data_IF_389883679092
#
_entry.id   IF_389883679092
#
_cell.length_a   1.000
_cell.length_b   1.000
_cell.length_c   1.000
_cell.angle_alpha   90.00
_cell.angle_beta   90.00
_cell.angle_gamma   90.00
#
_symmetry.space_group_name_H-M   'P 1'
#
loop_
_entity.id
_entity.type
_entity.pdbx_description
1 polymer ?
#
# COMPACT_ATOMS: atom_id res chain seq x y z
N UNK A 1 -2.58 15.60 23.14
CA UNK A 1 -1.83 14.94 21.93
C UNK A 1 -1.05 15.65 21.15
N UNK A 2 -0.43 15.18 20.70
CA UNK A 2 1.11 16.14 20.21
C UNK A 2 0.53 16.13 17.98
N UNK A 3 0.06 17.24 17.65
CA UNK A 3 -0.05 17.52 16.36
C UNK A 3 1.32 17.39 15.37
N UNK A 4 1.53 16.10 14.58
CA UNK A 4 2.52 16.36 13.87
C UNK A 4 2.39 17.17 12.50
N UNK A 5 3.33 17.93 11.83
CA UNK A 5 3.41 17.48 10.23
C UNK A 5 2.52 16.70 9.47
N UNK A 6 2.66 15.59 9.46
CA UNK A 6 2.03 14.90 9.06
C UNK A 6 0.06 14.57 9.29
N UNK A 7 0.08 14.76 10.53
CA UNK A 7 -1.57 14.85 10.66
C UNK A 7 -1.71 16.35 10.24
N UNK A 8 -1.24 17.29 10.11
CA UNK A 8 -1.49 18.69 9.08
C UNK A 8 -1.54 18.30 7.84
N UNK A 9 -0.59 17.84 7.10
CA UNK A 9 -1.06 16.99 5.83
C UNK A 9 -2.01 16.86 5.20
N UNK A 10 -2.38 15.78 6.27
CA UNK A 10 -3.74 14.64 6.52
C UNK A 10 -4.87 15.22 6.41
N UNK A 11 -4.73 16.78 7.31
CA UNK A 11 -6.19 17.53 7.58
C UNK A 11 -6.41 18.42 6.73
N UNK A 12 -5.48 19.04 6.17
CA UNK A 12 -5.54 19.85 4.91
C UNK A 12 -5.84 19.34 3.87
N UNK A 13 -5.73 18.13 3.46
CA UNK A 13 -6.30 16.69 2.11
C UNK A 13 -7.46 16.59 2.53
N UNK A 14 -8.12 15.73 4.01
CA UNK A 14 -9.53 15.97 4.08
C UNK A 14 -10.10 17.12 3.92
N UNK A 15 -9.67 18.48 4.27
CA UNK A 15 -10.40 19.27 3.46
C UNK A 15 -10.60 19.79 1.91
N UNK A 16 -9.46 19.94 1.64
CA UNK A 16 -9.40 19.85 0.38
C UNK A 16 -10.55 18.57 -0.99
N UNK A 17 -10.26 17.72 -0.09
CA UNK A 17 -11.17 16.68 -0.95
C UNK A 17 -12.71 16.94 -0.63
N UNK A 18 -12.93 17.48 0.38
CA UNK A 18 -14.08 17.90 1.00
C UNK A 18 -14.95 18.87 0.11
N UNK A 19 -13.87 20.38 -0.37
CA UNK A 19 -14.15 21.48 -1.01
C UNK A 19 -14.37 20.94 -2.63
N UNK A 20 -13.44 20.02 -3.51
CA UNK A 20 -13.96 19.37 -3.89
C UNK A 20 -15.12 18.76 -4.62
N UNK A 21 -15.76 17.77 -3.67
CA UNK A 21 -16.89 17.50 -3.73
C UNK A 21 -17.91 18.35 -3.80
N UNK A 22 -17.89 19.50 -2.84
CA UNK A 22 -18.37 20.83 -2.78
C UNK A 22 -19.04 21.19 -3.91
N UNK A 23 -17.32 21.62 -4.28
CA UNK A 23 -17.36 22.62 -6.13
C UNK A 23 -18.27 21.32 -6.96
N UNK A 24 -17.76 19.98 -6.57
CA UNK A 24 -18.82 19.56 -7.55
C UNK A 24 -19.85 19.38 -7.50
N UNK A 25 -20.74 19.90 -6.75
CA UNK A 25 -22.14 19.78 -6.36
C UNK A 25 -22.51 21.03 -6.39
N UNK A 26 -21.94 22.11 -6.73
CA UNK A 26 -22.12 23.13 -7.58
C UNK A 26 -22.03 24.37 -6.56
N UNK A 27 -21.53 23.93 -4.96
CA UNK A 27 -21.13 25.01 -4.38
C UNK A 27 -19.56 25.66 -4.70
N UNK A 28 -20.04 27.04 -4.28
CA UNK A 28 -19.17 28.16 -4.27
C UNK A 28 -18.47 28.49 -2.91
N UNK A 29 -17.28 29.33 -3.31
CA UNK A 29 -16.82 30.58 -1.92
C UNK A 29 -18.61 31.41 -1.49
N UNK A 30 -18.78 31.88 -0.28
CA UNK A 30 -19.09 32.96 0.04
C UNK A 30 -18.91 33.32 1.36
N UNK A 31 -19.19 34.58 1.88
CA UNK A 31 -18.74 34.86 3.15
C UNK A 31 -19.49 34.07 4.60
N UNK A 32 -20.39 33.20 4.29
CA UNK A 32 -21.36 33.24 5.03
C UNK A 32 -21.85 31.41 4.59
N UNK A 33 -22.22 30.45 4.76
CA UNK A 33 -22.89 29.22 4.28
C UNK A 33 -24.72 29.93 3.99
N UNK A 34 -25.11 29.50 3.34
CA UNK A 34 -26.36 30.00 2.31
C UNK A 34 -26.64 28.54 1.13
N UNK A 35 -27.59 27.85 1.82
CA UNK A 35 -28.06 26.59 1.16
C UNK A 35 -28.50 26.65 -0.59
N UNK A 36 -29.83 27.84 -0.34
CA UNK A 36 -30.28 28.44 -1.47
C UNK A 36 -29.55 28.58 -2.38
N UNK A 37 -28.34 29.96 -1.91
CA UNK A 37 -27.53 30.22 -3.23
C UNK A 37 -26.06 28.75 -3.45
N UNK A 38 -26.11 28.28 -2.54
CA UNK A 38 -24.89 26.97 -2.20
C UNK A 38 -23.83 28.09 -2.01
N UNK A 39 -23.91 28.55 -1.11
CA UNK A 39 -22.24 29.26 -0.65
C UNK A 39 -21.78 28.66 0.78
N UNK A 40 -20.88 28.35 0.89
CA UNK A 40 -20.04 28.49 1.99
C UNK A 40 -18.79 28.56 2.37
N UNK A 41 -18.50 29.21 3.35
CA UNK A 41 -17.12 30.27 3.62
C UNK A 41 -16.01 29.29 4.39
N UNK A 42 -15.90 28.01 4.06
CA UNK A 42 -15.04 26.81 4.12
C UNK A 42 -14.79 26.39 3.35
N UNK A 43 -15.26 26.90 2.16
CA UNK A 43 -14.53 27.00 0.20
C UNK A 43 -13.00 27.79 0.38
N UNK A 44 -12.33 27.52 1.26
CA UNK A 44 -11.15 28.37 1.10
C UNK A 44 -10.07 27.14 1.74
N UNK A 45 -8.62 27.57 1.42
CA UNK A 45 -7.74 26.98 1.31
C UNK A 45 -7.56 26.87 3.18
N UNK A 46 -7.43 25.35 4.01
CA UNK A 46 -7.28 24.90 4.69
C UNK A 46 -6.37 25.94 5.82
N UNK A 47 -5.42 26.48 5.49
CA UNK A 47 -4.75 27.38 6.47
C UNK A 47 -5.48 28.71 6.69
N UNK A 48 -6.68 29.20 5.65
CA UNK A 48 -7.38 29.95 6.00
C UNK A 48 -8.82 29.93 6.61
N UNK A 49 -8.94 28.59 7.05
CA UNK A 49 -10.01 28.02 7.93
C UNK A 49 -10.12 28.65 9.58
N UNK A 50 -11.23 28.83 10.31
CA UNK A 50 -11.24 29.35 11.54
C UNK A 50 -10.34 28.50 12.36
N UNK A 51 -9.57 28.69 13.54
CA UNK A 51 -8.83 28.01 14.36
C UNK A 51 -9.91 26.57 14.91
N UNK A 52 -10.55 27.24 14.73
CA UNK A 52 -11.80 26.02 15.65
C UNK A 52 -11.95 24.51 14.27
N UNK A 53 -12.09 25.27 13.47
CA UNK A 53 -12.72 24.22 12.13
C UNK A 53 -11.03 23.59 11.69
N UNK A 54 -10.33 24.03 11.83
CA UNK A 54 -8.96 23.54 11.60
C UNK A 54 -9.17 22.26 13.27
N UNK A 55 -8.74 22.92 14.21
CA UNK A 55 -9.10 21.62 14.94
C UNK A 55 -10.07 20.90 14.78
N UNK A 56 -11.09 21.14 14.70
CA UNK A 56 -11.83 19.94 14.42
C UNK A 56 -11.37 18.72 13.25
N UNK A 57 -11.31 19.80 12.08
CA UNK A 57 -10.35 18.51 10.68
C UNK A 57 -9.33 17.54 11.57
N UNK A 58 -8.50 18.14 12.22
CA UNK A 58 -7.03 17.81 13.09
C UNK A 58 -7.75 16.40 13.94
N UNK A 59 -8.81 16.69 14.74
CA UNK A 59 -8.98 15.79 15.97
C UNK A 59 -9.64 14.52 15.08
N UNK A 60 -10.67 14.84 13.99
CA UNK A 60 -11.16 13.79 13.06
C UNK A 60 -10.26 12.63 12.81
N UNK A 61 -8.97 13.35 11.86
CA UNK A 61 -7.93 12.92 11.71
C UNK A 61 -7.17 11.95 13.02
N UNK A 62 -7.13 12.65 13.68
CA UNK A 62 -6.46 11.57 15.04
C UNK A 62 -7.21 10.72 15.47
N UNK A 63 -8.97 10.75 15.90
CA UNK A 63 -9.32 9.77 16.10
C UNK A 63 -9.90 8.57 15.07
N UNK A 64 -9.73 9.27 13.93
CA UNK A 64 -9.40 7.90 12.75
C UNK A 64 -8.64 7.13 12.30
N UNK A 65 -7.17 7.69 13.53
CA UNK A 65 -6.30 6.84 13.42
C UNK A 65 -5.25 6.56 11.58
N UNK A 66 -5.67 7.96 10.88
CA UNK A 66 -5.40 7.75 9.31
C UNK A 66 -3.94 8.17 9.63
N UNK A 67 -3.25 7.70 10.37
CA UNK A 67 -1.49 7.51 9.77
C UNK A 67 -1.16 6.22 10.00
N UNK A 68 -1.83 5.85 10.48
CA UNK A 68 -1.85 3.89 11.11
C UNK A 68 -2.20 3.19 9.72
N UNK A 69 -3.81 4.14 9.70
CA UNK A 69 -4.37 3.01 8.13
C UNK A 69 -3.52 3.58 6.66
N UNK A 70 -2.75 4.61 6.85
CA UNK A 70 -2.47 5.13 5.77
C UNK A 70 -0.53 3.61 5.40
N UNK A 71 0.21 3.50 6.75
CA UNK A 71 1.14 2.87 7.45
C UNK A 71 0.89 1.67 6.78
N UNK A 72 -0.41 1.19 7.07
CA UNK A 72 -1.04 -0.61 6.84
C UNK A 72 -1.48 -0.63 5.43
N UNK A 73 -1.48 0.49 4.90
CA UNK A 73 -1.50 0.49 3.39
C UNK A 73 -0.59 0.39 2.24
N UNK A 74 0.67 0.43 2.87
CA UNK A 74 2.06 0.16 2.33
C UNK A 74 2.98 -0.86 2.54
N UNK A 75 3.36 -1.84 1.53
CA UNK A 75 4.27 -2.84 1.86
C UNK A 75 5.46 -2.74 1.21
N UNK A 76 6.52 -2.68 2.21
CA UNK A 76 8.13 -2.99 1.17
C UNK A 76 8.78 -4.07 1.60
N UNK A 77 7.97 -5.16 0.83
CA UNK A 77 8.72 -6.57 1.53
C UNK A 77 10.38 -6.02 1.13
N UNK A 78 11.01 -7.04 2.26
CA UNK A 78 12.93 -7.21 1.78
C UNK A 78 12.77 -8.50 2.43
N UNK A 79 14.43 -8.51 1.87
CA UNK A 79 14.93 -10.14 2.32
C UNK A 79 14.29 -11.51 1.44
N UNK A 80 14.74 -12.25 1.93
CA UNK A 80 14.30 -13.93 1.23
C UNK A 80 12.95 -13.92 0.74
N UNK A 81 12.38 -13.88 2.08
CA UNK A 81 10.65 -13.95 2.00
C UNK A 81 9.73 -13.35 0.86
N UNK A 82 10.13 -12.04 0.71
CA UNK A 82 9.73 -10.96 -0.36
C UNK A 82 9.12 -11.87 -1.71
N UNK A 83 8.38 -11.57 -2.12
CA UNK A 83 7.75 -12.14 -3.76
C UNK A 83 8.82 -11.83 -4.55
N UNK A 84 9.01 -13.04 -5.41
CA UNK A 84 9.75 -13.46 -6.97
C UNK A 84 9.49 -12.26 -7.87
N UNK A 85 10.77 -11.63 -8.23
CA UNK A 85 10.76 -10.50 -9.75
C UNK A 85 11.10 -11.88 -11.05
N UNK A 86 11.21 -11.57 -11.87
CA UNK A 86 10.84 -12.61 -13.42
C UNK A 86 12.19 -12.24 -13.54
N UNK A 87 12.62 -11.32 -13.17
CA UNK A 87 14.44 -11.31 -13.44
C UNK A 87 14.94 -12.24 -12.59
N UNK A 88 14.35 -12.67 -11.33
CA UNK A 88 15.25 -14.19 -10.21
C UNK A 88 15.26 -15.22 -11.39
N UNK A 89 14.00 -15.17 -12.03
CA UNK A 89 13.82 -16.49 -12.43
C UNK A 89 15.02 -17.37 -12.99
N UNK A 90 15.68 -18.36 -12.45
CA UNK A 90 16.41 -19.02 -13.24
C UNK A 90 16.36 -20.86 -12.55
N UNK A 91 16.43 -21.70 -13.26
CA UNK A 91 16.07 -23.13 -13.55
C UNK A 91 17.12 -23.72 -12.26
N UNK A 92 16.91 -24.27 -11.69
CA UNK A 92 17.38 -24.46 -10.19
C UNK A 92 18.12 -23.84 -9.29
N UNK A 93 17.24 -22.34 -9.30
CA UNK A 93 17.19 -21.91 -7.83
C UNK A 93 16.61 -22.48 -6.88
N UNK A 94 17.51 -22.61 -5.88
CA UNK A 94 17.02 -23.21 -4.46
C UNK A 94 16.07 -22.32 -3.62
N UNK A 95 15.05 -23.22 -3.57
CA UNK A 95 13.78 -22.55 -2.85
C UNK A 95 13.22 -22.94 -1.10
N UNK A 96 12.83 -22.49 -0.70
CA UNK A 96 12.31 -23.41 0.61
C UNK A 96 10.85 -22.88 0.82
N UNK A 97 10.04 -23.72 0.87
CA UNK A 97 8.36 -23.38 1.62
C UNK A 97 8.23 -23.88 3.27
N UNK A 98 7.97 -22.76 3.61
CA UNK A 98 7.47 -23.10 4.95
C UNK A 98 5.94 -23.38 5.23
N UNK A 99 5.93 -24.48 6.45
CA UNK A 99 6.31 -24.62 7.12
C UNK A 99 6.99 -25.97 6.55
N UNK A 100 8.77 -26.16 6.36
CA UNK A 100 9.36 -27.17 5.75
C UNK A 100 10.53 -27.28 5.72
N UNK A 101 11.59 -28.03 5.98
CA UNK A 101 13.06 -28.30 6.16
C UNK A 101 13.77 -28.43 4.84
N UNK A 102 12.67 -29.12 3.54
CA UNK A 102 13.10 -29.26 2.26
C UNK A 102 13.49 -28.24 1.71
N UNK A 103 14.65 -28.21 0.46
CA UNK A 103 14.97 -27.35 -0.28
C UNK A 103 14.55 -27.80 -1.75
N UNK A 104 13.63 -27.85 -2.01
CA UNK A 104 12.94 -27.35 -3.93
C UNK A 104 14.15 -26.90 -4.93
N UNK A 105 13.99 -26.83 -6.19
CA UNK A 105 14.52 -26.17 -6.88
C UNK A 105 13.68 -25.78 -8.23
N UNK A 106 13.26 -24.08 -8.09
CA UNK A 106 12.55 -23.90 -9.28
C UNK A 106 13.01 -24.51 -10.73
N UNK A 107 11.68 -25.22 -11.30
CA UNK A 107 11.88 -25.83 -12.53
C UNK A 107 11.42 -25.23 -13.78
N UNK A 108 10.04 -24.03 -13.39
CA UNK A 108 9.65 -22.95 -14.28
C UNK A 108 8.56 -22.15 -13.78
N UNK A 109 8.05 -21.02 -14.69
CA UNK A 109 7.58 -20.03 -14.27
C UNK A 109 6.46 -19.80 -15.16
N UNK A 110 5.23 -19.13 -14.78
CA UNK A 110 5.06 -18.37 -15.93
C UNK A 110 4.38 -16.81 -15.30
N UNK A 111 4.21 -15.75 -16.48
CA UNK A 111 3.51 -14.46 -16.16
C UNK A 111 2.78 -14.08 -16.88
N UNK A 112 2.57 -13.03 -15.69
CA UNK A 112 0.52 -12.60 -16.50
C UNK A 112 0.63 -11.89 -18.13
N UNK A 113 -0.17 -11.91 -18.76
CA UNK A 113 0.27 -11.40 -20.04
C UNK A 113 -0.21 -9.77 -20.42
N UNK A 114 1.14 -9.15 -20.28
CA UNK A 114 1.27 -7.65 -21.02
C UNK A 114 1.98 -7.14 -19.34
N UNK A 115 2.56 -7.78 -18.16
CA UNK A 115 3.05 -7.11 -16.83
C UNK A 115 4.23 -7.40 -16.10
N UNK A 116 4.86 -8.86 -17.22
CA UNK A 116 5.87 -9.32 -16.74
C UNK A 116 5.82 -9.75 -15.31
N UNK A 117 4.91 -9.70 -14.89
CA UNK A 117 4.95 -10.24 -13.58
C UNK A 117 4.56 -11.70 -13.20
N UNK A 118 5.10 -12.35 -12.09
CA UNK A 118 5.08 -13.91 -11.89
C UNK A 118 3.59 -14.06 -11.72
N UNK A 119 3.29 -15.11 -12.61
CA UNK A 119 1.48 -15.34 -11.67
C UNK A 119 1.83 -16.87 -11.22
N UNK A 120 2.71 -18.16 -11.53
CA UNK A 120 2.93 -19.06 -11.54
C UNK A 120 4.72 -19.54 -11.26
N UNK A 121 4.84 -20.30 -10.38
CA UNK A 121 6.65 -20.67 -9.82
C UNK A 121 6.23 -22.46 -9.84
N UNK A 122 6.92 -23.04 -10.76
CA UNK A 122 6.86 -24.61 -10.39
C UNK A 122 7.87 -24.98 -9.78
N UNK A 123 8.49 -25.81 -8.55
CA UNK A 123 9.09 -26.29 -7.88
C UNK A 123 9.29 -27.71 -8.33
N UNK A 124 10.53 -28.29 -8.06
CA UNK A 124 10.47 -29.69 -7.67
C UNK A 124 11.31 -30.05 -6.53
N UNK A 125 10.66 -30.78 -5.71
CA UNK A 125 11.09 -31.17 -4.29
C UNK A 125 11.91 -32.52 -4.20
N UNK A 126 13.26 -32.97 -3.40
CA UNK A 126 13.83 -33.75 -3.31
C UNK A 126 13.54 -35.01 -3.61
N UNK A 127 11.80 -35.56 -2.71
CA UNK A 127 11.58 -36.56 -3.09
C UNK A 127 10.74 -37.24 -4.70
N UNK A 128 11.14 -35.83 -5.72
CA UNK A 128 10.13 -35.96 -6.87
C UNK A 128 9.39 -34.87 -7.19
N UNK A 129 8.44 -34.64 -6.23
CA UNK A 129 7.66 -34.28 -6.45
C UNK A 129 7.52 -32.92 -6.99
N UNK A 130 6.31 -32.41 -7.48
CA UNK A 130 6.16 -30.93 -8.36
C UNK A 130 5.07 -29.73 -7.70
N UNK A 131 5.13 -29.08 -7.41
CA UNK A 131 3.87 -27.81 -6.50
C UNK A 131 3.84 -26.88 -7.22
N UNK A 132 3.26 -26.31 -7.46
CA UNK A 132 3.08 -25.13 -7.97
C UNK A 132 2.78 -23.77 -6.86
N UNK A 133 3.02 -22.60 -6.87
CA UNK A 133 3.19 -21.45 -5.84
C UNK A 133 2.64 -20.06 -6.93
N UNK A 134 1.89 -19.59 -6.32
CA UNK A 134 1.59 -18.27 -6.21
C UNK A 134 2.52 -17.14 -5.05
N UNK A 135 3.41 -16.47 -6.37
CA UNK A 135 4.48 -15.30 -6.34
C UNK A 135 3.54 -14.29 -4.92
N UNK A 136 2.54 -13.71 -5.07
CA UNK A 136 2.18 -12.62 -3.61
C UNK A 136 1.74 -13.68 -3.02
N UNK A 137 1.55 -14.46 -2.48
CA UNK A 137 1.39 -15.76 -1.04
C UNK A 137 2.79 -15.32 -0.28
N UNK A 138 3.56 -15.20 -1.13
CA UNK A 138 5.34 -15.31 -0.49
C UNK A 138 5.71 -16.62 0.17
N UNK A 139 5.04 -17.94 0.13
CA UNK A 139 5.18 -19.48 0.43
C UNK A 139 6.51 -19.63 0.19
N UNK A 140 7.22 -19.16 -0.93
CA UNK A 140 8.46 -19.71 -1.29
C UNK A 140 9.67 -18.85 -0.53
N UNK A 141 10.70 -18.93 0.17
CA UNK A 141 11.61 -18.28 0.79
C UNK A 141 13.37 -18.66 -0.53
N UNK A 142 13.62 -17.26 -1.18
CA UNK A 142 15.02 -17.28 -1.29
C UNK A 142 15.97 -18.34 -1.03
N UNK A 143 16.96 -18.96 -1.15
CA UNK A 143 17.86 -19.48 0.03
C UNK A 143 19.35 -18.78 -0.88
N UNK A 144 19.91 -17.87 -0.45
CA UNK A 144 21.38 -17.27 -1.17
C UNK A 144 22.68 -18.92 -0.94
N UNK A 145 23.06 -18.98 -2.09
CA UNK A 145 24.31 -19.80 -2.03
C UNK A 145 25.04 -18.90 -1.30
N UNK A 146 25.29 -19.16 0.42
CA UNK A 146 26.72 -18.42 0.84
C UNK A 146 27.61 -19.43 -0.28
N UNK A 147 28.41 -18.80 -0.52
CA UNK A 147 30.08 -19.07 -0.76
C UNK A 147 30.59 -19.32 0.72
N UNK A 148 30.40 -20.24 1.01
CA UNK A 148 30.90 -20.41 2.51
C UNK A 148 32.70 -20.72 1.88
N UNK A 149 33.09 -19.55 2.23
CA UNK A 149 34.95 -19.59 2.22
C UNK A 149 35.23 -19.81 3.45
#
# INVERSE_FOLDING_TARGET
MNVTATTEGFAALAHQVWCERMQRAGWRYGPAYNETERTHDALVPFEKLPASDRRSTRAAILALEVEDLVFESIEYPRGPDREFTLSEMRVGLPVQCEPGPEIGKIVSWETDPGDEALRLIRVRWPDGSLSEHFPPERELRRLSLRFEG
#
